data_IF_546057529956
#
_entry.id   IF_546057529956
#
_cell.length_a   1.000
_cell.length_b   1.000
_cell.length_c   1.000
_cell.angle_alpha   90.00
_cell.angle_beta   90.00
_cell.angle_gamma   90.00
#
_symmetry.space_group_name_H-M   'P 1'
#
loop_
_entity.id
_entity.type
_entity.pdbx_description
1 polymer ?
#
# COMPACT_ATOMS: atom_id res chain seq x y z
N UNK A 1 -16.45 46.98 7.45
CA UNK A 1 -15.59 47.32 6.23
C UNK A 1 -14.53 47.51 6.92
N UNK A 2 -13.74 47.50 7.18
CA UNK A 2 -12.12 47.90 5.93
C UNK A 2 -11.54 46.89 5.69
N UNK A 3 -10.76 46.89 4.66
CA UNK A 3 -10.17 45.38 3.57
C UNK A 3 -8.32 45.20 4.18
N UNK A 4 -8.66 44.44 3.05
CA UNK A 4 -6.86 43.46 3.61
C UNK A 4 -5.61 44.61 3.52
N UNK A 5 -4.21 43.91 4.10
CA UNK A 5 -3.06 44.12 3.49
C UNK A 5 -2.72 42.98 2.42
N UNK A 6 -2.23 43.27 1.16
CA UNK A 6 -1.68 42.46 0.04
C UNK A 6 0.02 41.94 0.64
N UNK A 7 0.41 41.25 0.16
CA UNK A 7 1.82 40.61 0.24
C UNK A 7 2.55 40.83 -0.09
N UNK A 8 3.73 42.23 -0.19
CA UNK A 8 4.72 42.74 -0.76
C UNK A 8 6.10 41.90 -1.05
N UNK A 9 6.57 41.51 -2.44
CA UNK A 9 7.52 41.33 -3.08
C UNK A 9 8.54 42.09 -2.56
N UNK A 10 9.93 41.48 -1.65
CA UNK A 10 11.01 42.27 -1.94
C UNK A 10 11.94 41.18 -1.92
N UNK A 11 12.67 41.60 -3.15
CA UNK A 11 14.08 40.88 -3.36
C UNK A 11 15.34 41.50 -2.61
N UNK A 12 16.13 40.10 -2.63
CA UNK A 12 17.85 40.73 -2.92
C UNK A 12 18.62 41.10 -1.89
N UNK A 13 19.56 40.17 -1.70
CA UNK A 13 20.45 40.25 -0.91
C UNK A 13 21.69 39.09 -1.46
N UNK A 14 22.78 39.65 -2.19
CA UNK A 14 24.31 38.94 -2.55
C UNK A 14 25.52 39.10 -1.56
N UNK A 15 25.91 37.51 -1.72
CA UNK A 15 27.47 37.73 -1.86
C UNK A 15 28.00 37.03 -0.51
N UNK A 16 28.82 36.11 -0.69
CA UNK A 16 29.94 35.47 0.17
C UNK A 16 29.94 34.48 1.32
N UNK A 17 30.14 33.54 1.02
CA UNK A 17 31.04 32.73 1.99
C UNK A 17 32.28 32.39 1.43
N UNK A 18 33.33 32.32 3.38
CA UNK A 18 33.27 30.75 3.57
C UNK A 18 33.46 30.67 5.38
N UNK A 19 33.54 29.92 5.36
CA UNK A 19 34.17 28.64 6.67
C UNK A 19 33.08 28.74 7.60
N UNK A 20 32.72 27.01 8.02
CA UNK A 20 32.64 26.16 8.87
C UNK A 20 31.90 26.40 10.19
N UNK A 21 30.88 25.98 9.66
CA UNK A 21 30.61 25.47 11.25
C UNK A 21 29.03 24.11 11.16
N UNK A 22 29.28 23.25 11.35
CA UNK A 22 27.75 21.94 11.45
C UNK A 22 26.78 21.89 10.30
N UNK A 23 27.71 21.09 9.59
CA UNK A 23 26.44 20.09 8.40
C UNK A 23 25.28 19.55 9.91
N UNK A 24 24.53 20.14 10.27
CA UNK A 24 23.07 19.54 10.63
C UNK A 24 22.66 18.62 9.24
N UNK A 25 23.08 17.90 9.23
CA UNK A 25 21.63 16.95 8.21
C UNK A 25 20.72 16.52 9.21
N UNK A 26 19.93 17.42 8.58
CA UNK A 26 18.03 17.06 9.52
C UNK A 26 18.04 16.00 8.65
N UNK A 27 18.37 14.64 9.53
CA UNK A 27 17.32 13.38 9.03
C UNK A 27 15.61 14.09 9.32
N UNK A 28 15.26 13.93 8.31
CA UNK A 28 13.62 13.96 8.21
C UNK A 28 13.34 12.96 8.36
N UNK A 29 13.01 12.42 9.06
CA UNK A 29 11.75 11.31 9.91
C UNK A 29 10.91 11.33 8.61
N UNK A 30 10.66 10.22 8.31
CA UNK A 30 9.57 10.04 7.56
C UNK A 30 8.55 10.22 7.65
N UNK A 31 7.77 11.42 8.28
CA UNK A 31 6.33 11.67 8.53
C UNK A 31 5.34 10.68 8.31
N UNK A 32 5.35 8.93 8.91
CA UNK A 32 4.46 8.51 8.50
C UNK A 32 2.73 9.03 8.42
N UNK A 33 2.36 9.56 7.53
CA UNK A 33 1.22 9.92 7.04
C UNK A 33 0.17 8.54 7.41
N UNK A 34 -0.63 9.07 8.76
CA UNK A 34 -1.67 8.18 9.23
C UNK A 34 -2.99 8.46 8.55
N UNK A 35 -2.92 7.64 7.02
CA UNK A 35 -3.79 7.64 6.62
C UNK A 35 -4.78 6.76 7.16
N UNK A 36 -6.55 7.99 7.25
CA UNK A 36 -7.57 6.92 7.67
C UNK A 36 -7.77 5.83 7.35
N UNK A 37 -7.26 4.34 8.20
CA UNK A 37 -7.57 3.40 7.68
C UNK A 37 -8.91 2.84 8.14
N UNK A 38 -9.78 2.94 6.76
CA UNK A 38 -10.88 2.55 6.52
C UNK A 38 -11.47 1.45 6.01
N UNK A 39 -12.30 0.88 6.76
CA UNK A 39 -12.40 -0.39 6.85
C UNK A 39 -13.31 -1.16 5.47
N UNK A 40 -14.23 -0.06 4.64
CA UNK A 40 -15.13 0.01 3.84
C UNK A 40 -14.42 -0.48 2.63
N UNK A 41 -14.80 -1.44 1.52
CA UNK A 41 -14.10 -1.96 0.53
C UNK A 41 -14.16 -0.87 -0.28
N UNK A 42 -13.12 -0.79 -1.03
CA UNK A 42 -13.50 0.35 -2.31
C UNK A 42 -13.95 -0.18 -3.75
N UNK A 43 -13.78 0.63 -4.73
CA UNK A 43 -14.12 0.15 -5.34
C UNK A 43 -12.75 -1.04 -6.50
N UNK A 44 -13.16 -2.29 -6.34
CA UNK A 44 -12.31 -3.01 -7.50
C UNK A 44 -12.00 -3.00 -9.15
N UNK A 45 -11.03 -2.42 -9.41
CA UNK A 45 -10.73 -2.79 -11.31
C UNK A 45 -10.60 -4.61 -11.15
N UNK A 46 -11.67 -4.70 -12.63
CA UNK A 46 -11.20 -5.61 -13.22
C UNK A 46 -10.23 -5.63 -13.87
N UNK A 47 -9.40 -5.93 -14.44
CA UNK A 47 -8.38 -6.23 -15.05
C UNK A 47 -8.73 -6.71 -16.34
N UNK A 48 -7.95 -5.98 -17.62
CA UNK A 48 -8.59 -6.55 -19.20
C UNK A 48 -8.55 -7.47 -19.91
N UNK A 49 -9.69 -7.93 -20.58
CA UNK A 49 -9.71 -9.15 -20.83
C UNK A 49 -8.49 -9.78 -21.50
N UNK A 50 -7.97 -10.91 -21.44
CA UNK A 50 -6.96 -11.62 -20.96
C UNK A 50 -5.40 -11.17 -20.25
N UNK A 51 -5.76 -9.85 -19.47
CA UNK A 51 -5.06 -9.75 -18.06
C UNK A 51 -5.25 -10.69 -16.79
N UNK A 52 -6.54 -11.18 -16.96
CA UNK A 52 -7.16 -11.51 -15.53
C UNK A 52 -5.67 -12.42 -14.73
N UNK A 53 -5.69 -11.84 -13.33
CA UNK A 53 -5.01 -13.08 -12.43
C UNK A 53 -5.85 -13.34 -11.04
N UNK A 54 -5.77 -13.96 -10.57
CA UNK A 54 -6.68 -14.72 -9.53
C UNK A 54 -5.86 -15.01 -7.98
N UNK A 55 -5.99 -14.68 -6.97
CA UNK A 55 -5.90 -14.55 -5.64
C UNK A 55 -6.94 -15.12 -4.78
N UNK A 56 -5.94 -16.42 -4.25
CA UNK A 56 -6.61 -16.79 -2.92
C UNK A 56 -6.65 -16.38 -2.17
N UNK A 57 -7.58 -15.91 -1.14
CA UNK A 57 -7.13 -15.39 0.78
C UNK A 57 -7.82 -16.50 1.56
N UNK A 58 -7.75 -16.97 2.22
CA UNK A 58 -7.55 -17.78 3.23
C UNK A 58 -7.41 -17.51 4.31
N UNK A 59 -8.67 -16.93 5.63
CA UNK A 59 -8.64 -17.30 6.67
C UNK A 59 -8.54 -17.61 8.08
N UNK A 60 -7.64 -17.54 8.65
CA UNK A 60 -7.69 -18.48 10.06
C UNK A 60 -6.52 -19.83 9.12
N UNK A 61 -5.71 -19.22 8.06
CA UNK A 61 -4.71 -20.49 7.36
C UNK A 61 -3.21 -19.78 7.76
N UNK A 62 -1.96 -20.92 7.76
CA UNK A 62 -1.80 -22.17 8.08
C UNK A 62 -2.30 -22.56 9.65
N UNK A 63 -2.64 -21.31 10.70
CA UNK A 63 -3.13 -21.59 11.91
C UNK A 63 -4.29 -20.91 12.17
N UNK A 64 -5.57 -21.36 12.72
CA UNK A 64 -6.69 -20.92 13.70
C UNK A 64 -6.55 -19.95 14.79
N UNK A 65 -5.49 -20.52 15.58
CA UNK A 65 -5.21 -20.36 17.18
C UNK A 65 -4.28 -18.80 16.59
N UNK A 66 -3.69 -18.81 16.17
CA UNK A 66 -2.52 -17.38 15.69
C UNK A 66 -3.23 -16.72 14.94
N UNK A 67 -4.99 -16.87 14.81
CA UNK A 67 -6.03 -16.10 13.10
C UNK A 67 -5.10 -15.51 12.09
N UNK A 68 -3.94 -16.54 11.99
CA UNK A 68 -3.21 -15.84 10.20
C UNK A 68 -4.01 -15.99 9.48
N UNK A 69 -3.84 -14.91 8.62
CA UNK A 69 -4.58 -14.41 7.03
C UNK A 69 -3.40 -15.04 5.80
N UNK A 70 -3.76 -15.93 5.19
CA UNK A 70 -2.76 -16.23 3.83
C UNK A 70 -3.71 -15.56 2.76
N UNK A 71 -2.42 -15.10 1.68
CA UNK A 71 -2.61 -14.49 0.86
C UNK A 71 -2.14 -15.32 -0.79
N UNK A 72 -2.67 -16.31 -0.95
CA UNK A 72 -1.90 -16.34 -1.82
C UNK A 72 -2.15 -16.34 -4.06
N UNK A 73 -1.14 -16.33 -4.47
CA UNK A 73 -1.36 -16.04 -5.56
C UNK A 73 -1.22 -17.53 -6.73
N UNK A 74 -2.74 -17.37 -7.09
CA UNK A 74 -3.43 -18.72 -8.19
C UNK A 74 -2.96 -18.76 -9.24
N UNK A 75 -2.10 -17.05 -9.70
CA UNK A 75 -2.18 -16.94 -11.32
C UNK A 75 -2.53 -16.57 -11.92
N UNK A 76 -2.50 -16.31 -13.48
CA UNK A 76 -3.56 -15.70 -14.56
C UNK A 76 -2.97 -15.58 -15.81
N UNK A 77 -4.08 -15.55 -16.48
CA UNK A 77 -3.59 -15.15 -18.17
C UNK A 77 -2.53 -14.14 -18.09
N UNK A 78 -3.21 -12.81 -17.42
CA UNK A 78 -2.31 -11.78 -17.65
C UNK A 78 -0.93 -11.82 -16.22
N UNK A 79 -0.51 -12.56 -15.47
CA UNK A 79 0.70 -12.63 -14.68
C UNK A 79 1.94 -12.15 -15.30
N UNK A 80 2.17 -13.14 -16.94
CA UNK A 80 3.33 -12.24 -17.61
C UNK A 80 3.45 -10.77 -17.50
N UNK A 81 2.02 -10.11 -17.56
CA UNK A 81 2.32 -8.86 -17.93
C UNK A 81 2.20 -7.94 -16.16
N UNK A 82 2.20 -8.95 -15.51
CA UNK A 82 2.33 -8.08 -14.06
C UNK A 82 4.03 -7.81 -13.90
N UNK A 83 4.04 -6.65 -13.23
CA UNK A 83 5.37 -6.23 -12.78
C UNK A 83 5.83 -7.39 -11.41
N UNK A 84 6.90 -7.39 -11.66
CA UNK A 84 7.71 -8.51 -10.56
C UNK A 84 7.24 -8.11 -9.04
N UNK A 85 6.17 -7.45 -8.77
CA UNK A 85 5.92 -6.94 -7.39
C UNK A 85 4.63 -6.61 -7.58
N UNK A 86 3.85 -7.37 -6.45
CA UNK A 86 2.30 -7.20 -6.64
C UNK A 86 1.99 -6.16 -5.24
N UNK A 87 2.08 -5.34 -4.91
CA UNK A 87 1.50 -4.44 -3.47
C UNK A 87 -0.17 -4.98 -2.53
N UNK A 88 0.85 -5.64 -1.59
CA UNK A 88 -0.59 -6.37 -1.05
C UNK A 88 -0.83 -5.37 0.34
N UNK A 89 -2.00 -4.88 0.82
CA UNK A 89 -1.88 -4.33 1.70
C UNK A 89 -3.55 -4.64 2.80
N UNK A 90 -2.88 -5.03 3.81
CA UNK A 90 -3.93 -5.60 4.73
C UNK A 90 -4.22 -4.74 5.73
N UNK A 91 -5.29 -3.94 6.64
CA UNK A 91 -5.72 -3.24 7.14
C UNK A 91 -6.03 -4.34 8.59
N UNK A 92 -5.91 -4.33 9.57
CA UNK A 92 -6.29 -5.44 10.78
C UNK A 92 -7.20 -4.37 11.21
N UNK A 93 -8.39 -5.29 12.05
CA UNK A 93 -9.32 -5.14 13.29
C UNK A 93 -8.66 -4.02 13.99
N UNK A 94 -7.42 -4.54 14.46
CA UNK A 94 -6.76 -3.82 15.28
C UNK A 94 -6.18 -2.42 14.72
N UNK A 95 -6.35 -1.75 13.87
CA UNK A 95 -6.09 -0.34 13.50
C UNK A 95 -4.67 -0.64 12.51
N UNK A 96 -3.80 -1.63 12.88
CA UNK A 96 -2.29 -2.49 12.28
C UNK A 96 -2.68 -2.11 10.43
N UNK A 97 -2.00 -0.99 10.24
CA UNK A 97 -2.15 -1.88 8.26
C UNK A 97 -0.22 -2.33 8.18
N UNK A 98 -0.37 -3.72 7.38
CA UNK A 98 0.30 -4.13 6.90
C UNK A 98 0.68 -4.30 5.50
N UNK A 99 1.68 -3.68 5.05
CA UNK A 99 2.11 -3.67 3.30
C UNK A 99 2.97 -4.71 3.40
N UNK A 100 2.73 -5.75 2.76
CA UNK A 100 3.58 -6.57 1.86
C UNK A 100 3.52 -6.80 0.24
N UNK A 101 4.52 -7.46 -0.01
CA UNK A 101 4.68 -7.28 -1.32
C UNK A 101 4.88 -9.34 -1.98
N UNK A 102 3.94 -9.76 -2.90
CA UNK A 102 3.90 -10.72 -3.29
C UNK A 102 4.24 -10.61 -4.75
N UNK A 103 4.90 -11.79 -5.07
CA UNK A 103 5.90 -12.12 -6.77
C UNK A 103 4.23 -12.39 -7.55
N UNK A 104 4.38 -11.89 -8.38
CA UNK A 104 3.00 -12.95 -9.74
C UNK A 104 3.55 -14.11 -9.79
N UNK A 105 4.01 -15.25 -9.11
CA UNK A 105 4.11 -16.60 -9.20
C UNK A 105 3.24 -17.53 -8.31
N UNK A 106 3.10 -18.35 -9.37
CA UNK A 106 1.86 -19.09 -8.90
C UNK A 106 2.12 -19.90 -7.98
N UNK A 107 1.21 -19.66 -6.63
CA UNK A 107 1.51 -20.65 -5.71
C UNK A 107 2.52 -19.55 -4.56
N UNK A 108 3.05 -18.31 -4.86
CA UNK A 108 3.65 -17.61 -4.23
C UNK A 108 2.24 -16.87 -2.82
N UNK A 109 2.78 -16.83 -1.74
CA UNK A 109 1.75 -16.32 -0.54
C UNK A 109 2.25 -15.66 0.41
N UNK A 110 1.68 -14.51 0.91
CA UNK A 110 2.04 -14.20 2.15
C UNK A 110 1.34 -14.68 3.39
N UNK A 111 1.28 -14.40 4.59
CA UNK A 111 1.14 -15.04 5.91
C UNK A 111 1.17 -13.96 6.36
N UNK A 112 0.01 -13.10 6.98
CA UNK A 112 -0.23 -12.16 8.10
C UNK A 112 -0.62 -12.67 9.16
N UNK A 113 0.26 -12.74 10.28
CA UNK A 113 0.25 -13.43 11.59
C UNK A 113 -0.78 -11.91 12.37
N UNK A 114 -1.51 -12.69 13.59
CA UNK A 114 -2.34 -11.87 14.29
C UNK A 114 -3.60 -10.94 13.62
N UNK A 115 -3.90 -11.55 12.68
CA UNK A 115 -5.44 -10.91 11.81
C UNK A 115 -6.78 -11.39 12.24
N UNK A 116 -6.57 -11.01 13.56
CA UNK A 116 -7.70 -11.61 14.12
C UNK A 116 -9.06 -10.66 13.69
N UNK A 117 -10.37 -10.77 13.47
CA UNK A 117 -11.54 -9.88 13.29
C UNK A 117 -11.74 -10.12 11.35
N UNK A 118 -11.66 -8.30 11.66
CA UNK A 118 -12.08 -8.04 10.19
C UNK A 118 -10.86 -7.63 9.89
N UNK A 119 -10.50 -8.17 8.69
CA UNK A 119 -9.00 -7.64 7.91
C UNK A 119 -9.45 -7.05 6.92
N UNK A 120 -9.72 -5.58 6.31
CA UNK A 120 -8.95 -5.62 5.12
C UNK A 120 -8.12 -5.67 4.05
N UNK A 121 -8.24 -6.58 3.03
CA UNK A 121 -7.36 -6.94 2.40
C UNK A 121 -7.64 -6.22 0.77
N UNK A 122 -6.20 -5.41 0.57
CA UNK A 122 -5.97 -4.95 -0.32
C UNK A 122 -4.94 -4.93 -1.68
N UNK A 123 -5.55 -5.76 -2.98
CA UNK A 123 -4.38 -6.22 -3.63
C UNK A 123 -4.25 -5.29 -5.27
N UNK A 124 -3.26 -4.88 -4.95
CA UNK A 124 -2.95 -3.91 -6.07
C UNK A 124 -1.89 -4.45 -6.92
N UNK A 125 -1.97 -4.95 -8.43
CA UNK A 125 -1.16 -5.21 -9.28
C UNK A 125 -0.26 -3.92 -10.19
N UNK A 126 0.67 -4.20 -10.56
CA UNK A 126 1.35 -3.11 -11.72
C UNK A 126 1.29 -4.07 -12.80
N UNK A 127 0.84 -3.06 -14.23
CA UNK A 127 1.27 -3.97 -15.65
C UNK A 127 2.91 -3.55 -15.79
N UNK A 128 3.72 -4.56 -16.65
CA UNK A 128 4.90 -4.03 -16.97
C UNK A 128 4.54 -2.90 -18.26
N UNK A 129 3.28 -2.81 -19.02
CA UNK A 129 2.78 -2.27 -20.04
C UNK A 129 2.38 -0.66 -19.54
N UNK A 130 2.85 -0.33 -18.29
CA UNK A 130 1.75 0.90 -17.03
C UNK A 130 0.83 0.46 -17.03
N UNK A 131 -0.22 1.12 -15.60
CA UNK A 131 -1.52 1.05 -15.47
C UNK A 131 -0.85 0.03 -14.00
N UNK A 132 -2.11 1.03 -12.79
CA UNK A 132 -1.95 -0.01 -11.23
C UNK A 132 -3.13 -0.36 -11.20
N UNK A 133 -4.02 -1.32 -10.70
CA UNK A 133 -5.38 -1.97 -10.80
C UNK A 133 -5.30 -2.49 -9.55
N UNK A 134 -6.33 -2.14 -8.84
CA UNK A 134 -6.60 -2.53 -7.67
C UNK A 134 -7.90 -3.47 -7.69
N UNK A 135 -7.18 -4.91 -7.44
CA UNK A 135 -8.03 -6.35 -8.11
C UNK A 135 -8.61 -6.77 -7.04
N UNK A 136 -8.39 -6.48 -5.99
CA UNK A 136 -9.07 -7.17 -4.65
C UNK A 136 -9.05 -5.87 -3.96
N UNK A 137 -10.13 -5.84 -2.68
CA UNK A 137 -10.46 -5.35 -2.21
C UNK A 137 -12.21 -5.21 -1.14
N UNK A 138 -11.25 -6.49 -0.10
CA UNK A 138 -12.31 -7.15 0.36
C UNK A 138 -12.30 -7.28 1.96
N UNK A 139 -13.14 -7.23 3.01
CA UNK A 139 -13.21 -7.61 4.27
C UNK A 139 -13.51 -9.18 4.39
N UNK A 140 -12.05 -9.56 5.04
CA UNK A 140 -12.05 -11.16 5.60
C UNK A 140 -12.36 -10.96 7.03
N UNK A 141 -12.94 -11.93 7.38
CA UNK A 141 -12.93 -12.25 8.73
C UNK A 141 -12.33 -13.29 9.25
N UNK A 142 -11.40 -13.38 10.07
CA UNK A 142 -10.88 -14.20 10.41
C UNK A 142 -10.91 -14.63 11.77
N UNK A 143 -11.67 -15.73 12.33
CA UNK A 143 -12.54 -16.11 13.12
C UNK A 143 -11.34 -16.47 14.73
#
# INVERSE_FOLDING_TARGET
MPPAPVPKTAAGIRDRDPDGHGNARATATPVATTTPVSLTPGPTQTLPPGKEVEFQIMAGYPSRFTHDLTITFSGGKGQDLLKKNIDVRVTKSTGEVITETLQPVIGDEITITDAKGENRVEITVSLVTGGTYKVVDKIVEVP
#
